data_IF_688877970856
#
_entry.id   IF_688877970856
#
_cell.length_a   1.000
_cell.length_b   1.000
_cell.length_c   1.000
_cell.angle_alpha   90.00
_cell.angle_beta   90.00
_cell.angle_gamma   90.00
#
_symmetry.space_group_name_H-M   'P 1'
#
loop_
_entity.id
_entity.type
_entity.pdbx_description
1 polymer ?
#
# COMPACT_ATOMS: atom_id res chain seq x y z
N UNK A 1 -5.93 16.76 -11.41
CA UNK A 1 -5.22 16.10 -12.11
C UNK A 1 -4.26 14.81 -11.62
N UNK A 2 -3.72 15.39 -10.44
CA UNK A 2 -2.86 14.24 -9.54
C UNK A 2 -3.62 13.19 -8.81
N UNK A 3 -5.02 13.92 -8.07
CA UNK A 3 -6.32 13.12 -7.28
C UNK A 3 -6.26 11.75 -7.55
N UNK A 4 -6.33 11.36 -9.23
CA UNK A 4 -6.70 10.25 -9.77
C UNK A 4 -5.95 8.97 -9.99
N UNK A 5 -4.85 9.73 -9.95
CA UNK A 5 -3.27 8.24 -9.42
C UNK A 5 -3.42 7.97 -7.98
N UNK A 6 -3.69 8.61 -7.20
CA UNK A 6 -3.97 8.19 -5.95
C UNK A 6 -4.99 7.41 -5.43
N UNK A 7 -6.05 7.57 -6.13
CA UNK A 7 -7.34 6.21 -6.23
C UNK A 7 -6.85 5.22 -6.45
N UNK A 8 -5.95 5.57 -7.51
CA UNK A 8 -5.55 4.15 -8.51
C UNK A 8 -4.80 3.30 -7.32
N UNK A 9 -3.76 4.13 -6.70
CA UNK A 9 -2.95 3.16 -5.74
C UNK A 9 -3.63 3.04 -5.09
N UNK A 10 -4.70 3.27 -4.35
CA UNK A 10 -5.54 2.92 -3.55
C UNK A 10 -6.13 1.76 -3.50
N UNK A 11 -6.79 1.67 -4.56
CA UNK A 11 -7.46 0.39 -5.80
C UNK A 11 -6.22 -0.72 -5.80
N UNK A 12 -5.26 -0.30 -5.81
CA UNK A 12 -4.31 -1.83 -6.02
C UNK A 12 -3.79 -2.15 -4.99
N UNK A 13 -3.55 -0.90 -4.11
CA UNK A 13 -3.34 -1.58 -2.21
C UNK A 13 -4.42 -3.02 -2.49
N UNK A 14 -5.77 -2.24 -2.04
CA UNK A 14 -6.92 -3.05 -1.90
C UNK A 14 -6.82 -4.25 -2.61
N UNK A 15 -6.59 -4.43 -3.73
CA UNK A 15 -6.20 -5.97 -4.84
C UNK A 15 -5.61 -6.54 -4.46
N UNK A 16 -4.40 -6.15 -3.98
CA UNK A 16 -3.50 -6.96 -3.79
C UNK A 16 -3.46 -7.09 -2.51
N UNK A 17 -4.15 -6.63 -1.26
CA UNK A 17 -4.51 -7.43 -0.12
C UNK A 17 -5.52 -8.18 0.02
N UNK A 18 -6.33 -8.39 -0.80
CA UNK A 18 -7.49 -9.21 -0.95
C UNK A 18 -6.90 -10.16 -1.68
N UNK A 19 -6.13 -10.41 -2.90
CA UNK A 19 -5.28 -11.35 -3.67
C UNK A 19 -3.84 -12.65 -2.68
N UNK A 20 -3.67 -11.36 -1.50
CA UNK A 20 -2.52 -12.32 -0.67
C UNK A 20 -3.42 -12.98 0.47
N UNK A 21 -4.64 -12.36 0.94
CA UNK A 21 -4.74 -12.64 2.04
C UNK A 21 -6.51 -13.09 2.27
N UNK A 22 -7.36 -13.01 1.51
CA UNK A 22 -8.88 -13.53 0.90
C UNK A 22 -8.76 -14.74 -0.23
N UNK A 23 -7.90 -15.26 -0.64
CA UNK A 23 -7.66 -16.15 -1.78
C UNK A 23 -8.61 -17.03 -1.74
N UNK A 24 -9.32 -17.07 -1.29
CA UNK A 24 -10.71 -18.32 -1.12
C UNK A 24 -12.04 -17.63 -1.46
N UNK A 25 -11.89 -16.05 -1.59
CA UNK A 25 -13.64 -15.28 -1.06
C UNK A 25 -12.80 -14.40 -1.18
N UNK A 26 -12.34 -13.89 -2.56
CA UNK A 26 -12.22 -12.25 -3.00
C UNK A 26 -13.11 -11.52 -3.21
N UNK A 27 -13.15 -10.60 -2.16
CA UNK A 27 -13.88 -9.58 -1.79
C UNK A 27 -13.74 -7.93 -2.95
N UNK A 28 -12.42 -8.17 -3.52
CA UNK A 28 -12.07 -6.91 -4.33
C UNK A 28 -13.21 -7.15 -5.65
N UNK A 29 -14.29 -5.96 -6.21
CA UNK A 29 -15.04 -6.56 -7.38
C UNK A 29 -16.38 -5.72 -6.82
N UNK A 30 -17.46 -5.48 -8.05
CA UNK A 30 -18.60 -5.44 -7.34
C UNK A 30 -19.38 -6.53 -8.00
N UNK A 31 -20.12 -7.03 -6.87
CA UNK A 31 -21.26 -8.46 -7.15
C UNK A 31 -22.79 -8.44 -7.92
N UNK A 32 -22.87 -6.93 -8.53
CA UNK A 32 -23.90 -6.80 -9.21
C UNK A 32 -25.07 -6.60 -8.63
N UNK A 33 -26.12 -5.66 -9.12
CA UNK A 33 -27.39 -5.01 -8.27
C UNK A 33 -28.02 -5.57 -7.74
N UNK A 34 -28.09 -6.93 -7.84
CA UNK A 34 -29.17 -7.63 -6.43
C UNK A 34 -28.22 -8.39 -5.14
N UNK A 35 -26.95 -8.33 -5.38
CA UNK A 35 -26.10 -8.56 -4.37
C UNK A 35 -25.38 -7.57 -3.73
N UNK A 36 -25.03 -6.56 -4.08
CA UNK A 36 -24.35 -5.16 -3.93
C UNK A 36 -25.03 -3.98 -4.24
N UNK A 37 -24.74 -3.30 -3.21
CA UNK A 37 -24.94 -1.57 -3.41
C UNK A 37 -23.96 -0.67 -3.44
N UNK A 38 -24.14 0.15 -4.16
CA UNK A 38 -22.59 1.05 -4.49
C UNK A 38 -22.07 1.23 -3.30
N UNK A 39 -22.81 1.50 -1.97
CA UNK A 39 -22.69 2.09 -1.00
C UNK A 39 -21.50 0.43 -0.09
N UNK A 40 -21.82 -0.42 -0.38
CA UNK A 40 -21.88 -2.23 0.07
C UNK A 40 -20.23 -1.80 -0.38
N UNK A 41 -20.05 -2.35 -1.45
CA UNK A 41 -19.08 -2.07 -2.48
C UNK A 41 -18.00 -1.28 -2.64
N UNK A 42 -18.42 0.15 -1.86
CA UNK A 42 -17.54 1.16 -1.26
C UNK A 42 -17.43 0.87 0.25
N UNK A 43 -17.80 0.64 0.94
CA UNK A 43 -17.69 -0.06 2.08
C UNK A 43 -16.48 -1.06 2.49
N UNK A 44 -16.95 -2.12 1.65
CA UNK A 44 -16.01 -3.33 1.45
C UNK A 44 -14.31 -3.03 1.38
N UNK A 45 -14.51 -1.83 0.14
CA UNK A 45 -13.09 -1.29 -0.48
C UNK A 45 -12.50 -0.66 0.56
N UNK A 46 -13.12 0.33 1.57
CA UNK A 46 -12.42 1.19 3.01
C UNK A 46 -12.34 -0.08 3.49
N UNK A 47 -12.89 -0.63 3.96
CA UNK A 47 -12.24 -1.80 4.78
C UNK A 47 -10.91 -2.49 4.26
N UNK A 48 -10.94 -3.50 2.64
CA UNK A 48 -9.73 -3.55 2.22
C UNK A 48 -8.30 -2.39 2.20
N UNK A 49 -8.46 -1.73 1.83
CA UNK A 49 -7.68 -0.16 2.18
C UNK A 49 -7.63 -0.19 3.66
N UNK A 50 -8.18 -0.16 4.31
CA UNK A 50 -7.98 0.00 5.97
C UNK A 50 -6.65 -0.93 6.38
N UNK A 51 -7.22 -2.34 5.88
CA UNK A 51 -6.42 -3.63 6.37
C UNK A 51 -4.88 -3.43 5.46
N UNK A 52 -4.89 -3.42 4.33
CA UNK A 52 -4.11 -2.67 3.40
C UNK A 52 -3.13 -2.40 4.19
N UNK A 53 -3.38 -1.12 4.49
CA UNK A 53 -2.67 0.79 5.12
C UNK A 53 -1.76 -0.36 6.14
N UNK A 54 -2.57 -0.69 7.18
CA UNK A 54 -2.01 -1.65 8.30
C UNK A 54 -0.83 -2.58 8.30
N UNK A 55 -1.06 -3.28 7.11
CA UNK A 55 -0.78 -4.66 6.75
C UNK A 55 1.06 -4.04 6.13
N UNK A 56 0.49 -3.19 4.93
CA UNK A 56 1.67 -2.60 3.69
C UNK A 56 2.51 -1.37 4.72
N UNK A 57 1.95 -0.80 5.44
CA UNK A 57 2.15 0.12 5.37
C UNK A 57 2.22 0.78 7.09
N UNK A 58 2.03 -0.12 8.14
CA UNK A 58 1.65 0.62 9.57
C UNK A 58 0.92 1.32 9.75
N UNK A 59 -0.15 1.97 9.33
CA UNK A 59 -0.82 2.82 9.45
C UNK A 59 -2.33 2.61 9.53
N UNK A 60 -3.18 3.67 10.60
CA UNK A 60 -4.54 3.51 10.88
C UNK A 60 -4.95 4.14 10.47
N UNK A 61 -5.60 3.44 9.24
CA UNK A 61 -6.94 4.16 8.48
C UNK A 61 -8.16 4.83 9.38
N UNK A 62 -8.73 5.51 9.50
CA UNK A 62 -10.18 5.69 9.96
C UNK A 62 -11.40 5.04 9.45
N UNK A 63 -11.79 4.59 9.11
CA UNK A 63 -13.02 3.62 9.14
C UNK A 63 -13.74 3.06 10.04
N UNK A 64 -15.37 3.32 9.66
CA UNK A 64 -15.87 2.81 11.23
C UNK A 64 -17.14 1.98 9.76
N UNK A 65 -17.28 0.86 10.86
CA UNK A 65 -18.12 -0.63 9.72
C UNK A 65 -19.44 -0.34 10.10
N UNK A 66 -20.38 -1.05 9.16
CA UNK A 66 -21.63 -1.72 10.00
C UNK A 66 -21.86 -2.54 10.93
N UNK A 67 -20.91 -3.48 10.71
CA UNK A 67 -20.59 -4.19 11.97
C UNK A 67 -19.73 -3.99 13.50
N UNK A 68 -19.06 -2.93 13.26
CA UNK A 68 -18.62 -1.85 14.40
C UNK A 68 -20.15 -1.49 14.94
N UNK A 69 -20.73 -0.54 14.15
CA UNK A 69 -22.02 -0.33 14.79
C UNK A 69 -22.78 -0.90 15.23
N UNK A 70 -23.57 -2.10 14.55
CA UNK A 70 -24.33 -3.22 15.26
C UNK A 70 -23.62 -3.93 16.65
N UNK A 71 -22.56 -4.41 16.56
CA UNK A 71 -21.87 -4.68 17.78
C UNK A 71 -21.98 -3.71 19.06
N UNK A 72 -21.57 -2.70 18.81
CA UNK A 72 -21.62 -1.61 20.15
C UNK A 72 -23.34 -1.68 20.04
N UNK A 73 -23.72 -1.36 19.46
CA UNK A 73 -25.61 -1.08 19.74
C UNK A 73 -26.04 -2.18 20.36
N UNK A 74 -25.85 -3.45 20.53
CA UNK A 74 -26.21 -5.04 20.99
C UNK A 74 -25.35 -5.13 22.48
N UNK A 75 -24.31 -4.60 22.76
CA UNK A 75 -23.46 -4.63 23.46
C UNK A 75 -23.58 -3.44 24.66
N UNK A 76 -23.99 -2.29 24.02
CA UNK A 76 -23.51 -1.16 25.20
C UNK A 76 -25.06 -0.88 25.97
N UNK A 77 -25.21 0.16 27.13
CA UNK A 77 -25.97 0.64 27.64
C UNK A 77 -26.58 1.89 27.12
N UNK A 78 -27.56 2.36 27.06
CA UNK A 78 -27.77 3.53 26.53
C UNK A 78 -26.84 5.06 26.71
N UNK A 79 -26.98 4.96 27.52
CA UNK A 79 -25.99 6.35 28.08
C UNK A 79 -24.46 6.60 27.08
N UNK A 80 -23.74 5.21 27.47
CA UNK A 80 -22.66 4.53 27.02
C UNK A 80 -22.81 4.84 24.88
N UNK A 81 -23.47 3.85 24.35
CA UNK A 81 -23.78 4.07 23.54
C UNK A 81 -24.36 5.40 22.76
N UNK A 82 -24.24 6.63 23.66
CA UNK A 82 -24.76 8.04 22.85
C UNK A 82 -23.34 8.60 22.63
N UNK A 83 -22.10 8.28 23.73
CA UNK A 83 -21.01 8.66 23.53
C UNK A 83 -20.13 8.11 22.77
N UNK A 84 -19.91 6.73 22.32
CA UNK A 84 -19.46 6.10 21.40
C UNK A 84 -19.99 6.96 19.87
N UNK A 85 -21.64 6.56 19.95
CA UNK A 85 -21.99 7.40 18.41
C UNK A 85 -21.79 8.44 18.35
N UNK A 86 -21.43 9.23 18.63
CA UNK A 86 -20.85 10.82 19.08
C UNK A 86 -19.72 10.96 18.17
N UNK A 87 -18.07 9.75 19.20
CA UNK A 87 -17.04 9.45 19.05
C UNK A 87 -17.31 9.24 17.25
N UNK A 88 -18.11 8.42 16.78
CA UNK A 88 -18.00 7.72 15.39
C UNK A 88 -18.13 8.72 14.31
N UNK A 89 -19.12 9.64 14.83
CA UNK A 89 -19.85 11.11 14.01
C UNK A 89 -18.40 11.93 14.10
N UNK A 90 -18.07 11.99 15.20
CA UNK A 90 -16.89 13.11 15.41
C UNK A 90 -15.43 12.36 14.06
N UNK A 91 -15.80 11.01 14.36
CA UNK A 91 -14.16 10.47 13.20
C UNK A 91 -14.63 10.62 12.05
N UNK A 92 -16.27 10.34 11.49
CA UNK A 92 -16.52 10.39 10.22
C UNK A 92 -16.41 11.66 9.46
N UNK A 93 -16.46 12.65 10.43
CA UNK A 93 -16.60 14.01 10.24
C UNK A 93 -15.27 14.97 10.06
N UNK A 94 -14.20 14.58 10.75
CA UNK A 94 -12.99 15.10 10.86
C UNK A 94 -11.83 14.25 10.57
N UNK A 95 -11.74 13.16 10.50
CA UNK A 95 -10.64 12.24 10.50
C UNK A 95 -10.92 11.26 8.90
N UNK A 96 -12.65 11.09 8.72
CA UNK A 96 -12.70 10.51 7.54
C UNK A 96 -12.20 11.17 6.16
N UNK A 97 -11.53 9.70 5.67
CA UNK A 97 -11.02 10.88 3.95
C UNK A 97 -11.84 9.90 2.82
N UNK A 98 -11.78 10.82 1.83
CA UNK A 98 -12.68 10.31 0.74
C UNK A 98 -11.35 9.13 0.10
N UNK A 99 -10.82 8.23 -0.08
CA UNK A 99 -9.93 7.42 -0.22
C UNK A 99 -10.50 7.16 -1.70
N UNK A 100 -11.72 7.50 -2.28
CA UNK A 100 -12.10 6.51 -3.19
C UNK A 100 -12.76 7.79 -3.62
N UNK A 101 -12.91 8.82 -3.88
CA UNK A 101 -13.45 9.84 -4.54
C UNK A 101 -12.70 10.04 -5.93
N UNK A 102 -13.51 9.78 -6.76
CA UNK A 102 -12.65 10.23 -7.86
C UNK A 102 -13.42 11.90 -8.87
N UNK A 103 -14.22 12.30 -7.84
CA UNK A 103 -15.00 12.79 -8.23
C UNK A 103 -15.27 13.91 -6.82
N UNK A 104 -15.17 15.10 -6.80
CA UNK A 104 -15.53 15.86 -5.40
C UNK A 104 -16.96 15.43 -4.53
N UNK A 105 -17.13 14.15 -4.32
CA UNK A 105 -18.71 14.07 -3.74
C UNK A 105 -19.06 15.10 -1.87
N UNK A 106 -19.91 15.78 -1.96
CA UNK A 106 -20.39 16.48 -1.28
C UNK A 106 -22.16 16.16 -1.60
N UNK A 107 -22.73 15.16 -2.31
CA UNK A 107 -23.91 15.44 -2.16
C UNK A 107 -24.32 14.05 -2.70
N UNK A 108 -25.75 13.32 -2.23
CA UNK A 108 -25.87 12.22 -2.86
C UNK A 108 -25.69 11.75 -4.02
N UNK A 109 -26.17 13.04 -5.45
CA UNK A 109 -26.02 12.85 -6.73
C UNK A 109 -24.81 12.74 -6.95
N UNK A 110 -23.73 12.83 -6.46
CA UNK A 110 -22.17 13.18 -6.73
C UNK A 110 -21.44 12.12 -6.44
N UNK A 111 -22.23 11.55 -5.14
CA UNK A 111 -21.77 10.14 -4.58
C UNK A 111 -22.16 9.18 -5.63
N UNK A 112 -23.27 9.34 -6.01
CA UNK A 112 -23.58 8.02 -7.29
C UNK A 112 -22.95 7.99 -8.69
N UNK A 113 -22.48 9.36 -8.76
CA UNK A 113 -21.87 10.11 -9.62
C UNK A 113 -20.21 9.52 -9.88
N UNK A 114 -20.00 9.21 -8.75
CA UNK A 114 -18.51 8.81 -8.10
C UNK A 114 -18.78 7.08 -8.35
N UNK A 115 -19.57 6.77 -7.32
CA UNK A 115 -19.50 5.09 -7.30
C UNK A 115 -19.62 4.48 -8.68
N UNK A 116 -20.56 5.22 -9.79
CA UNK A 116 -20.57 4.49 -11.14
C UNK A 116 -18.75 4.33 -11.88
N UNK A 117 -18.28 6.01 -12.03
CA UNK A 117 -16.44 6.10 -11.92
C UNK A 117 -15.76 4.65 -11.30
N UNK A 118 -16.29 4.48 -9.77
CA UNK A 118 -15.25 3.82 -9.18
C UNK A 118 -15.65 2.21 -9.90
N UNK A 119 -16.70 2.11 -10.40
CA UNK A 119 -17.47 0.52 -10.30
C UNK A 119 -16.81 0.18 -11.60
N UNK A 120 -16.39 0.68 -12.88
CA UNK A 120 -15.81 0.97 -14.05
C UNK A 120 -14.66 0.75 -13.57
N UNK A 121 -13.76 1.22 -12.82
CA UNK A 121 -12.83 0.82 -12.40
C UNK A 121 -12.24 -0.26 -11.49
N UNK A 122 -12.99 -0.64 -10.71
CA UNK A 122 -12.74 -1.73 -10.17
C UNK A 122 -13.22 -3.03 -10.78
N UNK A 123 -14.18 -3.05 -11.42
CA UNK A 123 -15.09 -4.17 -12.75
C UNK A 123 -13.15 -4.73 -13.62
N UNK A 124 -12.92 -3.15 -14.17
CA UNK A 124 -11.66 -3.48 -14.93
C UNK A 124 -10.24 -4.29 -14.44
N UNK A 125 -10.06 -4.07 -12.69
CA UNK A 125 -9.53 -4.58 -12.65
C UNK A 125 -9.38 -6.17 -11.71
N UNK A 126 -10.85 -6.11 -11.81
CA UNK A 126 -11.50 -7.45 -10.85
C UNK A 126 -10.62 -8.86 -11.00
N UNK A 127 -10.79 -8.59 -12.80
CA UNK A 127 -10.49 -10.02 -13.27
C UNK A 127 -8.83 -10.47 -13.21
N UNK A 128 -8.13 -9.40 -13.28
CA UNK A 128 -6.41 -9.26 -13.50
C UNK A 128 -5.75 -10.21 -12.27
N UNK A 129 -4.71 -10.81 -12.15
CA UNK A 129 -3.91 -10.53 -10.71
C UNK A 129 -2.45 -9.88 -10.94
N UNK A 130 -2.89 -9.09 -9.80
CA UNK A 130 -1.45 -8.26 -9.83
C UNK A 130 0.06 -8.56 -9.67
N UNK A 131 -0.31 -10.09 -8.25
CA UNK A 131 0.87 -10.69 -7.77
C UNK A 131 1.11 -11.87 -8.26
N UNK A 132 0.90 -12.09 -9.54
CA UNK A 132 1.66 -13.16 -9.74
C UNK A 132 2.79 -13.46 -10.78
N UNK A 133 3.95 -14.29 -10.27
CA UNK A 133 5.24 -14.31 -11.00
C UNK A 133 6.07 -14.56 -12.12
N UNK A 134 5.52 -14.12 -13.04
CA UNK A 134 6.09 -14.28 -14.50
C UNK A 134 6.03 -13.70 -15.60
N UNK A 135 4.67 -12.88 -15.32
CA UNK A 135 3.80 -12.00 -16.48
C UNK A 135 3.71 -10.57 -15.85
N UNK A 136 4.09 -10.16 -14.06
CA UNK A 136 4.02 -8.98 -13.70
C UNK A 136 4.95 -8.14 -14.37
N UNK A 137 5.99 -7.95 -15.35
CA UNK A 137 6.83 -6.97 -16.05
C UNK A 137 5.82 -6.04 -16.38
N UNK A 138 4.48 -6.59 -17.06
CA UNK A 138 3.62 -5.58 -18.04
C UNK A 138 2.71 -4.67 -16.86
N UNK A 139 2.53 -5.11 -15.51
CA UNK A 139 1.78 -4.34 -14.86
C UNK A 139 2.89 -3.53 -13.94
N UNK A 140 4.22 -3.82 -13.71
CA UNK A 140 5.47 -3.09 -13.31
C UNK A 140 5.31 -1.53 -14.50
N UNK A 141 5.41 -1.99 -15.51
CA UNK A 141 5.87 -1.30 -16.71
C UNK A 141 4.63 -0.22 -16.45
N UNK A 142 3.25 -0.39 -16.61
CA UNK A 142 1.89 0.15 -16.39
C UNK A 142 2.03 1.07 -15.31
N UNK A 143 2.41 0.36 -14.13
CA UNK A 143 2.87 1.62 -12.72
C UNK A 143 3.63 2.44 -13.45
N UNK A 144 4.86 2.50 -14.26
CA UNK A 144 5.98 3.38 -14.13
C UNK A 144 5.34 4.28 -15.25
N UNK A 145 4.52 3.77 -16.10
CA UNK A 145 3.69 4.50 -17.10
C UNK A 145 2.71 5.54 -16.37
N UNK A 146 1.69 5.13 -15.39
CA UNK A 146 1.37 5.92 -14.30
C UNK A 146 1.93 6.60 -13.60
N UNK A 147 3.07 6.28 -12.84
CA UNK A 147 3.94 7.29 -11.94
C UNK A 147 4.38 8.38 -13.05
N UNK A 148 4.92 8.56 -14.02
CA UNK A 148 5.21 9.19 -14.94
C UNK A 148 4.32 10.15 -14.84
N UNK A 149 3.27 10.11 -15.23
CA UNK A 149 2.14 10.88 -16.05
C UNK A 149 1.22 11.31 -14.56
N UNK A 150 1.49 11.03 -13.54
CA UNK A 150 0.43 10.83 -12.64
C UNK A 150 1.20 11.81 -11.39
N UNK A 151 2.94 11.59 -10.81
CA UNK A 151 3.45 12.54 -10.40
C UNK A 151 4.17 13.79 -11.04
N UNK A 152 3.77 14.76 -10.87
CA UNK A 152 4.92 16.14 -11.03
C UNK A 152 5.84 15.77 -10.66
N UNK A 153 7.17 15.83 -11.33
CA UNK A 153 8.20 16.57 -10.84
C UNK A 153 8.20 17.48 -10.94
N UNK A 154 7.83 18.11 -9.56
CA UNK A 154 9.05 19.35 -9.13
C UNK A 154 9.97 19.79 -9.31
N UNK A 155 10.98 20.90 -9.50
CA UNK A 155 11.87 21.23 -9.57
C UNK A 155 12.86 20.35 -8.23
N UNK A 156 13.93 19.21 -8.72
CA UNK A 156 14.55 18.55 -8.55
C UNK A 156 14.07 17.46 -7.88
N UNK A 157 12.99 16.96 -8.46
CA UNK A 157 12.27 15.39 -7.86
C UNK A 157 12.81 15.02 -8.99
N UNK A 158 13.58 14.12 -9.05
CA UNK A 158 13.74 13.18 -10.44
C UNK A 158 13.91 12.00 -10.04
N UNK A 159 12.78 10.70 -10.98
CA UNK A 159 12.39 9.59 -10.87
C UNK A 159 14.20 9.18 -11.29
N UNK A 160 15.35 8.22 -10.48
CA UNK A 160 15.78 7.13 -11.44
C UNK A 160 15.79 6.27 -12.36
N UNK A 161 16.11 6.26 -13.00
CA UNK A 161 15.61 5.83 -14.55
C UNK A 161 15.93 4.23 -14.50
N UNK A 162 15.15 3.20 -14.26
CA UNK A 162 15.57 1.76 -14.70
C UNK A 162 16.71 1.42 -15.02
N UNK A 163 17.05 1.85 -16.09
CA UNK A 163 18.41 1.66 -16.77
C UNK A 163 19.41 1.94 -16.18
N UNK A 164 19.13 3.22 -15.31
CA UNK A 164 20.53 3.94 -14.33
C UNK A 164 20.51 2.76 -13.16
N UNK A 165 19.53 2.30 -12.33
CA UNK A 165 18.92 1.49 -11.72
C UNK A 165 19.66 0.10 -11.70
N UNK A 166 19.52 -0.45 -13.00
CA UNK A 166 20.52 -1.63 -13.24
C UNK A 166 21.52 -1.22 -13.42
N UNK A 167 22.51 -0.32 -14.17
CA UNK A 167 24.03 -0.22 -14.21
C UNK A 167 24.41 -0.40 -13.27
N UNK A 168 23.83 0.02 -11.96
CA UNK A 168 24.42 0.08 -10.41
C UNK A 168 24.37 -1.13 -9.79
N UNK A 169 23.11 -1.58 -10.27
CA UNK A 169 23.07 -3.42 -9.42
C UNK A 169 24.15 -3.88 -10.29
N UNK A 170 24.25 -4.14 -11.32
CA UNK A 170 25.52 -4.97 -12.56
C UNK A 170 26.73 -4.78 -12.18
N UNK A 171 27.07 -3.86 -11.75
CA UNK A 171 28.39 -3.28 -11.18
C UNK A 171 28.90 -3.57 -10.19
N UNK A 172 27.55 -4.11 -9.11
CA UNK A 172 28.02 -4.71 -7.40
C UNK A 172 28.34 -6.38 -7.89
N UNK A 173 29.40 -6.78 -7.19
CA UNK A 173 29.52 -8.14 -7.28
C UNK A 173 28.68 -9.34 -6.70
N UNK A 174 27.51 -9.11 -6.50
CA UNK A 174 26.54 -9.99 -5.85
C UNK A 174 26.79 -11.10 -6.04
N UNK A 175 27.01 -11.92 -6.88
CA UNK A 175 27.22 -13.56 -6.62
C UNK A 175 28.44 -13.76 -5.90
N UNK A 176 29.54 -12.67 -5.43
CA UNK A 176 30.23 -12.77 -3.96
C UNK A 176 30.11 -12.74 -2.81
N UNK A 177 29.18 -11.49 -2.79
CA UNK A 177 28.58 -11.05 -1.96
C UNK A 177 27.74 -11.95 -1.22
N UNK A 178 26.46 -12.30 -1.82
CA UNK A 178 25.90 -13.98 -1.52
C UNK A 178 26.28 -15.15 -1.11
N UNK A 179 27.35 -15.50 -2.03
CA UNK A 179 28.21 -16.77 -1.47
C UNK A 179 29.48 -16.61 0.01
N UNK A 180 29.53 -15.50 -0.13
CA UNK A 180 30.67 -15.21 1.32
C UNK A 180 29.67 -15.24 2.38
N UNK A 181 28.61 -14.37 2.83
CA UNK A 181 27.44 -14.09 3.78
C UNK A 181 26.74 -15.36 3.83
N UNK A 182 26.41 -16.05 5.30
CA UNK A 182 25.29 -16.98 5.28
C UNK A 182 24.28 -16.48 5.88
N UNK A 183 23.99 -15.34 5.75
CA UNK A 183 23.07 -14.77 6.03
C UNK A 183 22.23 -13.44 4.93
N UNK A 184 21.26 -13.50 4.85
CA UNK A 184 21.11 -12.40 4.21
C UNK A 184 21.68 -11.15 3.82
N UNK A 185 21.53 -10.81 2.69
CA UNK A 185 22.03 -9.45 2.39
C UNK A 185 21.03 -7.80 3.43
N UNK A 186 21.35 -7.13 4.19
CA UNK A 186 21.05 -6.27 4.44
C UNK A 186 21.14 -4.71 3.15
N UNK A 187 19.81 -4.22 2.82
CA UNK A 187 20.33 -3.72 1.63
C UNK A 187 19.63 -2.13 2.56
N UNK A 188 19.78 -1.20 2.19
CA UNK A 188 18.81 0.41 2.67
C UNK A 188 19.07 1.40 1.51
N UNK A 189 17.90 1.93 0.99
CA UNK A 189 17.58 3.34 0.41
C UNK A 189 17.14 4.12 1.06
N UNK A 190 17.60 5.46 1.63
CA UNK A 190 17.71 6.66 2.34
C UNK A 190 16.47 7.14 1.70
N UNK A 191 16.44 7.52 0.51
CA UNK A 191 15.58 8.53 -0.49
C UNK A 191 14.69 7.37 -1.47
N UNK A 192 14.06 6.14 -0.92
CA UNK A 192 13.65 5.26 -1.90
C UNK A 192 12.35 6.05 -2.90
N UNK A 193 12.07 7.02 -2.98
CA UNK A 193 11.23 7.33 -4.22
C UNK A 193 10.18 6.26 -3.85
N UNK A 194 9.87 6.17 -5.57
CA UNK A 194 9.24 5.34 -6.19
C UNK A 194 9.83 3.10 -5.85
N UNK A 195 10.58 3.23 -5.13
CA UNK A 195 11.47 2.33 -5.15
C UNK A 195 12.24 1.50 -6.20
N UNK A 196 12.46 2.63 -7.04
CA UNK A 196 13.64 1.81 -8.25
C UNK A 196 14.47 1.13 -8.26
N UNK A 197 15.76 1.33 -7.13
CA UNK A 197 16.55 0.98 -6.38
C UNK A 197 16.10 -0.79 -6.11
N UNK A 198 15.18 -0.56 -4.77
CA UNK A 198 14.79 -1.91 -4.10
C UNK A 198 14.12 -2.60 -5.44
N UNK A 199 13.43 -2.43 -6.35
CA UNK A 199 13.04 -3.39 -7.12
C UNK A 199 13.86 -3.91 -8.05
N UNK A 200 14.94 -2.90 -8.32
CA UNK A 200 15.85 -3.84 -9.60
C UNK A 200 16.68 -4.80 -9.17
N UNK A 201 17.23 -4.37 -7.27
CA UNK A 201 17.90 -4.93 -6.60
C UNK A 201 17.30 -6.24 -6.02
N UNK A 202 15.83 -6.25 -5.63
CA UNK A 202 15.13 -7.40 -5.46
C UNK A 202 15.07 -8.34 -6.57
N UNK A 203 14.83 -7.99 -7.59
CA UNK A 203 14.44 -8.67 -9.30
C UNK A 203 15.34 -8.95 -9.61
N UNK A 204 16.85 -8.71 -9.23
CA UNK A 204 18.29 -9.48 -9.66
C UNK A 204 18.07 -10.31 -8.80
N UNK A 205 18.22 -10.66 -7.45
CA UNK A 205 18.30 -11.47 -7.00
C UNK A 205 17.66 -12.93 -7.14
N UNK A 206 17.07 -12.60 -8.27
CA UNK A 206 15.88 -13.93 -8.28
C UNK A 206 16.99 -14.99 -9.32
N UNK A 207 17.95 -14.34 -9.74
CA UNK A 207 18.71 -14.69 -11.07
C UNK A 207 20.25 -15.55 -9.92
N UNK A 208 19.91 -15.44 -8.83
CA UNK A 208 20.87 -15.92 -7.59
C UNK A 208 20.69 -17.24 -6.51
N UNK A 209 18.99 -16.81 -5.88
CA UNK A 209 18.31 -17.42 -5.32
C UNK A 209 17.20 -18.05 -5.71
N UNK A 210 16.61 -19.35 -4.70
CA UNK A 210 15.82 -19.69 -4.99
C UNK A 210 14.05 -18.92 -4.39
N UNK A 211 13.14 -18.99 -4.91
CA UNK A 211 11.83 -18.36 -4.19
C UNK A 211 11.31 -18.43 -2.89
N UNK A 212 12.38 -19.42 -2.11
CA UNK A 212 11.75 -19.97 -0.33
C UNK A 212 13.12 -18.86 0.11
N UNK A 213 14.35 -18.81 -0.55
CA UNK A 213 15.15 -17.61 0.33
C UNK A 213 15.19 -16.08 -0.07
N UNK A 214 14.42 -16.13 -1.85
CA UNK A 214 13.96 -14.75 -1.86
C UNK A 214 13.26 -14.06 -0.62
N UNK A 215 12.43 -14.56 -0.20
CA UNK A 215 11.62 -14.12 0.70
C UNK A 215 12.15 -13.43 2.13
N UNK A 216 12.95 -14.16 2.65
CA UNK A 216 14.34 -13.69 3.69
C UNK A 216 15.05 -12.52 3.20
N UNK A 217 15.66 -12.85 2.07
CA UNK A 217 16.16 -11.53 1.55
C UNK A 217 15.51 -10.14 1.45
N UNK A 218 14.02 -10.48 0.86
CA UNK A 218 13.32 -9.55 0.78
C UNK A 218 12.84 -8.78 2.23
N UNK A 219 13.01 -9.46 3.18
CA UNK A 219 12.77 -8.54 4.22
C UNK A 219 13.77 -7.94 5.15
N UNK A 220 15.12 -8.19 4.74
CA UNK A 220 16.30 -7.47 4.73
C UNK A 220 16.26 -5.83 3.84
N UNK A 221 15.78 -5.76 3.01
CA UNK A 221 15.68 -4.59 1.99
C UNK A 221 14.61 -3.82 2.33
N UNK A 222 15.24 -2.42 2.89
CA UNK A 222 14.93 -1.03 3.15
C UNK A 222 14.75 -0.26 2.78
N UNK A 223 13.75 0.48 2.39
CA UNK A 223 12.74 1.95 1.81
C UNK A 223 12.78 3.35 2.81
N UNK A 224 13.66 4.21 2.96
CA UNK A 224 12.97 5.53 3.58
C UNK A 224 12.13 6.43 2.45
N UNK A 225 11.16 7.01 2.69
CA UNK A 225 11.17 8.23 1.67
C UNK A 225 10.08 8.99 2.63
N UNK A 226 10.31 10.47 2.55
CA UNK A 226 10.01 11.50 3.63
C UNK A 226 8.41 12.13 2.92
N UNK A 227 8.28 12.09 1.48
CA UNK A 227 6.52 11.71 1.04
C UNK A 227 5.83 10.83 1.12
N UNK A 228 4.73 11.39 1.65
CA UNK A 228 3.55 10.28 1.89
C UNK A 228 3.47 9.56 0.74
N UNK A 229 2.77 10.22 -0.89
CA UNK A 229 2.56 9.50 -1.52
C UNK A 229 3.68 8.44 -2.25
N UNK A 230 4.70 8.98 -1.99
CA UNK A 230 5.85 8.34 -2.74
C UNK A 230 6.51 7.22 -2.16
N UNK A 231 5.93 7.00 -0.83
CA UNK A 231 6.17 5.97 0.31
C UNK A 231 4.98 4.45 -0.33
N UNK A 232 4.24 5.11 -0.16
CA UNK A 232 2.81 4.23 -0.74
C UNK A 232 3.32 3.79 -1.97
N UNK A 233 3.39 4.71 -2.80
CA UNK A 233 3.90 3.98 -4.43
C UNK A 233 4.99 3.07 -4.21
N UNK A 234 5.69 3.31 -3.61
CA UNK A 234 6.73 2.26 -3.52
C UNK A 234 6.76 0.47 -3.10
N UNK A 235 5.51 0.88 -2.45
CA UNK A 235 5.15 -0.15 -1.08
C UNK A 235 4.38 -1.23 -2.69
N UNK A 236 3.37 -0.06 -3.04
CA UNK A 236 2.87 -0.65 -4.01
C UNK A 236 3.87 -1.40 -5.44
N UNK A 237 4.40 -0.66 -5.67
CA UNK A 237 5.07 -1.30 -6.61
C UNK A 237 6.30 -2.70 -6.40
N UNK A 238 6.75 -2.31 -5.28
CA UNK A 238 7.72 -3.94 -4.68
C UNK A 238 6.16 -4.80 -4.69
N UNK A 239 5.38 -4.81 -4.34
CA UNK A 239 3.88 -5.97 -4.22
C UNK A 239 3.59 -6.33 -5.84
N UNK A 240 3.66 -5.01 -6.27
CA UNK A 240 3.36 -6.02 -8.20
C UNK A 240 4.17 -6.40 -8.73
N UNK A 241 5.28 -5.92 -8.10
CA UNK A 241 6.92 -7.40 -8.57
C UNK A 241 7.07 -8.59 -7.56
N UNK A 242 5.86 -9.04 -6.95
CA UNK A 242 6.41 -9.87 -6.13
C UNK A 242 7.10 -9.80 -4.48
N UNK A 243 7.53 -8.76 -4.48
CA UNK A 243 8.30 -8.31 -3.04
C UNK A 243 7.73 -7.72 -2.30
N UNK A 244 6.52 -8.30 -1.79
CA UNK A 244 6.09 -7.90 -0.46
C UNK A 244 6.42 -8.00 0.75
N UNK A 245 7.55 -8.59 0.66
CA UNK A 245 8.12 -8.22 2.30
C UNK A 245 9.12 -7.07 1.96
N UNK A 246 9.62 -6.42 1.83
CA UNK A 246 10.40 -4.89 1.31
C UNK A 246 9.63 -4.27 2.26
N UNK A 247 10.77 -3.50 2.61
CA UNK A 247 10.25 -2.62 3.81
C UNK A 247 10.14 -1.14 3.25
N UNK A 248 9.31 -0.01 3.48
CA UNK A 248 9.42 0.88 3.12
C UNK A 248 8.55 1.88 4.16
N UNK A 249 9.37 2.76 4.27
CA UNK A 249 9.11 3.53 5.59
C UNK A 249 8.88 4.90 5.23
N UNK A 250 7.34 5.39 5.82
CA UNK A 250 7.53 6.88 5.75
C UNK A 250 8.28 7.79 6.51
N UNK A 251 9.05 8.10 6.44
CA UNK A 251 9.75 9.02 7.12
C UNK A 251 11.05 9.99 6.76
N UNK A 252 11.09 10.85 7.54
CA UNK A 252 12.28 11.84 7.16
C UNK A 252 13.85 11.33 7.65
N UNK A 253 14.63 10.55 6.45
CA UNK A 253 15.55 9.68 6.84
C UNK A 253 16.76 10.85 7.37
N UNK A 254 16.78 11.94 7.55
CA UNK A 254 17.52 12.90 8.50
C UNK A 254 16.99 13.50 9.56
N UNK A 255 15.90 12.82 9.92
CA UNK A 255 15.31 13.50 11.56
C UNK A 255 16.17 12.24 12.20
N UNK A 256 16.91 11.96 12.86
CA UNK A 256 17.17 11.22 13.91
C UNK A 256 15.99 11.05 15.00
N UNK A 257 14.74 11.74 15.17
CA UNK A 257 13.63 11.10 15.94
C UNK A 257 12.58 10.55 15.85
N UNK A 258 12.93 10.34 14.32
CA UNK A 258 11.75 9.69 13.46
C UNK A 258 11.92 8.30 13.26
N UNK A 259 13.17 7.92 12.88
CA UNK A 259 14.17 6.99 12.63
C UNK A 259 14.46 5.94 13.94
N UNK A 260 14.50 7.07 15.43
CA UNK A 260 14.49 6.19 16.50
C UNK A 260 13.48 6.05 16.60
N UNK A 261 12.98 4.72 16.78
CA UNK A 261 12.03 3.59 17.24
C UNK A 261 11.72 4.29 18.64
N UNK A 262 10.78 5.16 18.72
CA UNK A 262 9.74 5.54 19.56
C UNK A 262 8.87 4.64 20.54
N UNK A 263 9.69 3.83 21.36
CA UNK A 263 9.69 2.98 22.19
C UNK A 263 8.52 3.00 23.63
N UNK A 264 8.06 4.17 23.26
CA UNK A 264 7.52 5.31 24.54
C UNK A 264 6.21 6.02 24.25
N UNK A 265 5.44 5.66 23.74
CA UNK A 265 4.38 6.42 23.59
C UNK A 265 3.07 5.42 23.20
N UNK A 266 2.47 4.56 24.38
CA UNK A 266 1.23 4.13 24.00
C UNK A 266 0.79 2.99 23.49
N UNK A 267 0.96 1.67 24.19
CA UNK A 267 0.45 0.36 24.06
C UNK A 267 -0.16 -0.39 23.40
N UNK A 268 0.61 -0.64 22.40
CA UNK A 268 0.25 -2.26 21.51
C UNK A 268 1.65 -2.61 20.83
N UNK A 269 1.47 -3.96 20.98
CA UNK A 269 3.19 -4.62 20.88
C UNK A 269 3.52 -4.49 19.18
N UNK A 270 4.70 -4.12 19.13
CA UNK A 270 5.84 -3.76 18.41
C UNK A 270 6.49 -4.83 17.38
N UNK A 271 6.49 -4.83 16.17
CA UNK A 271 7.49 -5.60 15.59
C UNK A 271 8.39 -5.01 15.41
N UNK A 272 9.86 -5.72 15.29
CA UNK A 272 11.21 -4.49 15.18
C UNK A 272 11.17 -4.25 13.57
N UNK A 273 11.65 -2.80 14.23
CA UNK A 273 12.51 -2.29 12.91
C UNK A 273 13.74 -1.78 13.40
N UNK A 274 14.57 -2.68 12.58
CA UNK A 274 15.96 -2.24 12.24
C UNK A 274 16.83 -2.26 13.38
N UNK A 275 16.90 -3.85 14.02
CA UNK A 275 17.80 -3.90 15.00
C UNK A 275 19.56 -3.54 14.13
N UNK A 276 20.19 -2.86 14.66
CA UNK A 276 21.92 -3.03 13.98
C UNK A 276 22.43 -4.55 14.39
#
# INVERSE_FOLDING_TARGET
KENAFDKLVNIFLCKIYDETFNKNNLKFGYFGVMADTYANMQDRLMWLYKEAMKEFLGEKITFVSNEDIEKDFKQLKIKTLKEVMQNYIKELKFYSNNDFAFLEVHNKELFLKNALVLKEIVELFANYKLTQNSTNQFLGNLFELFLQKGMKQDEGQFFTPIQICEFIMYSLPLQEMLSKNSKALRVIDYACGAGHFLNTYANELKRYLTEDELKEHYKNIYGIEKEYRLSKVSKVSSAMYGQNEINILYADALASFELANTNNLEGEKAKPQIES
#
